data_IF_120961350335
#
_entry.id   IF_120961350335
#
_cell.length_a   1.000
_cell.length_b   1.000
_cell.length_c   1.000
_cell.angle_alpha   90.00
_cell.angle_beta   90.00
_cell.angle_gamma   90.00
#
_symmetry.space_group_name_H-M   'P 1'
#
loop_
_entity.id
_entity.type
_entity.pdbx_description
1 polymer ?
#
# COMPACT_ATOMS: atom_id res chain seq x y z
N UNK A 1 16.95 34.80 15.64
CA UNK A 1 18.38 34.27 15.05
C UNK A 1 18.69 33.04 15.88
N UNK A 2 18.14 31.74 16.31
CA UNK A 2 18.27 30.58 17.40
C UNK A 2 17.93 29.42 17.24
N UNK A 3 16.80 29.18 15.67
CA UNK A 3 16.41 28.23 15.05
C UNK A 3 17.33 27.24 14.44
N UNK A 4 18.00 28.04 13.74
CA UNK A 4 18.44 26.95 12.85
C UNK A 4 20.07 26.36 12.87
N UNK A 5 20.38 26.46 14.16
CA UNK A 5 21.53 25.43 14.56
C UNK A 5 20.82 24.17 15.33
N UNK A 6 19.15 24.49 15.48
CA UNK A 6 19.20 22.93 16.25
C UNK A 6 18.56 21.75 14.61
N UNK A 7 18.04 22.69 13.64
CA UNK A 7 17.73 21.96 12.43
C UNK A 7 19.09 21.33 12.20
N UNK A 8 20.19 22.50 11.42
CA UNK A 8 21.37 21.53 11.10
C UNK A 8 22.14 20.36 11.93
N UNK A 9 21.85 20.11 13.25
CA UNK A 9 22.46 19.50 13.96
C UNK A 9 21.73 18.05 14.09
N UNK A 10 20.60 18.05 13.66
CA UNK A 10 20.01 16.48 13.28
C UNK A 10 20.49 16.23 11.76
N UNK A 11 21.01 16.67 10.94
CA UNK A 11 21.36 16.38 9.85
C UNK A 11 22.31 15.40 9.56
N UNK A 12 23.46 15.58 10.68
CA UNK A 12 25.09 15.19 10.12
C UNK A 12 25.50 13.55 10.57
N UNK A 13 24.41 12.71 11.72
CA UNK A 13 24.34 11.59 11.59
C UNK A 13 24.24 10.59 11.16
N UNK A 14 24.44 9.45 10.61
CA UNK A 14 23.94 8.59 9.98
C UNK A 14 22.32 7.92 10.36
N UNK A 15 22.83 7.68 11.69
CA UNK A 15 21.64 6.81 12.53
C UNK A 15 20.84 7.58 12.95
N UNK A 16 20.68 9.26 13.29
CA UNK A 16 19.49 9.74 13.04
C UNK A 16 18.83 10.03 11.88
N UNK A 17 19.47 10.10 11.00
CA UNK A 17 18.36 9.91 9.15
C UNK A 17 17.88 8.69 9.34
N UNK A 18 18.37 7.45 9.54
CA UNK A 18 17.61 5.68 10.03
C UNK A 18 16.56 6.02 10.65
N UNK A 19 16.69 6.58 11.84
CA UNK A 19 15.39 7.07 13.04
C UNK A 19 14.51 7.59 12.47
N UNK A 20 14.87 8.90 11.95
CA UNK A 20 13.51 9.29 11.59
C UNK A 20 13.03 8.75 10.22
N UNK A 21 13.55 8.34 9.06
CA UNK A 21 12.98 7.08 7.90
C UNK A 21 12.13 6.32 8.43
N UNK A 22 12.77 5.75 9.59
CA UNK A 22 11.59 4.53 10.12
C UNK A 22 10.79 5.02 10.99
N UNK A 23 11.00 6.17 11.76
CA UNK A 23 9.82 6.38 12.30
C UNK A 23 8.83 7.18 10.95
N UNK A 24 9.18 7.85 10.21
CA UNK A 24 8.16 8.42 9.58
C UNK A 24 7.35 6.95 8.50
N UNK A 25 8.41 6.02 7.97
CA UNK A 25 7.60 4.50 7.74
C UNK A 25 6.73 3.90 8.37
N UNK A 26 7.18 3.97 9.99
CA UNK A 26 6.03 3.30 10.74
C UNK A 26 5.06 4.18 11.03
N UNK A 27 5.19 5.47 11.36
CA UNK A 27 4.41 6.53 11.33
C UNK A 27 3.27 6.45 10.31
N UNK A 28 3.94 6.22 9.12
CA UNK A 28 2.59 6.34 8.03
C UNK A 28 2.28 5.13 7.79
N UNK A 29 2.49 3.79 8.17
CA UNK A 29 1.79 2.70 8.43
C UNK A 29 0.74 2.69 9.24
N UNK A 30 1.54 2.91 10.44
CA UNK A 30 0.18 3.17 11.81
C UNK A 30 -0.71 4.05 11.33
N UNK A 31 -0.58 5.12 10.76
CA UNK A 31 -1.42 6.02 9.71
C UNK A 31 -2.51 5.31 9.33
N UNK A 32 -2.11 4.32 8.39
CA UNK A 32 -2.86 3.52 7.15
C UNK A 32 -4.10 3.01 8.02
N UNK A 33 -3.26 2.23 8.96
CA UNK A 33 -3.64 1.14 10.28
C UNK A 33 -4.66 1.41 10.65
N UNK A 34 -4.41 3.06 11.02
CA UNK A 34 -6.00 3.56 12.18
C UNK A 34 -6.87 3.92 10.97
N UNK A 35 -6.70 4.76 9.75
CA UNK A 35 -7.49 4.73 8.67
C UNK A 35 -8.39 3.27 8.20
N UNK A 36 -7.89 2.51 8.33
CA UNK A 36 -8.85 1.07 7.49
C UNK A 36 -10.08 0.75 8.43
N UNK A 37 -10.02 1.08 9.67
CA UNK A 37 -11.22 1.09 10.49
C UNK A 37 -12.60 2.08 10.36
N UNK A 38 -12.23 3.45 9.79
CA UNK A 38 -12.32 4.80 9.89
C UNK A 38 -13.27 4.80 8.45
N UNK A 39 -14.93 5.15 8.54
CA UNK A 39 -15.37 4.63 7.44
C UNK A 39 -16.00 6.35 7.50
N UNK A 40 -15.09 7.35 6.60
CA UNK A 40 -15.36 8.90 6.77
C UNK A 40 -16.73 8.93 5.74
N UNK A 41 -17.27 9.48 5.51
CA UNK A 41 -18.56 9.74 4.61
C UNK A 41 -17.67 10.53 2.96
N UNK A 42 -17.83 9.66 2.16
CA UNK A 42 -17.17 9.51 0.36
C UNK A 42 -15.92 8.59 0.44
N UNK A 43 -15.23 8.16 1.81
CA UNK A 43 -13.90 7.02 1.29
C UNK A 43 -14.83 5.48 1.15
N UNK A 44 -16.28 5.52 1.15
CA UNK A 44 -17.02 3.93 0.59
C UNK A 44 -17.80 4.48 -0.43
N UNK A 45 -18.05 3.40 -1.36
CA UNK A 45 -18.75 3.05 -2.36
C UNK A 45 -19.21 1.58 -2.23
N UNK A 46 -20.38 1.24 -2.54
CA UNK A 46 -21.14 0.65 -2.21
C UNK A 46 -20.73 0.09 -0.58
N UNK A 47 -20.46 0.63 0.60
CA UNK A 47 -20.40 -0.06 1.60
C UNK A 47 -18.74 -0.51 1.45
N UNK A 48 -18.24 -0.50 0.35
CA UNK A 48 -16.63 -1.11 0.47
C UNK A 48 -15.56 0.55 0.67
N UNK A 49 -14.65 0.18 1.22
CA UNK A 49 -13.92 1.11 1.48
C UNK A 49 -12.03 1.39 0.92
N UNK A 50 -11.51 1.98 0.47
CA UNK A 50 -10.17 2.03 0.03
C UNK A 50 -9.08 1.13 1.01
N UNK A 51 -8.36 -0.08 0.15
CA UNK A 51 -7.95 -0.67 0.83
C UNK A 51 -6.24 -0.11 1.09
N UNK A 52 -6.11 0.50 2.49
CA UNK A 52 -4.68 1.58 2.78
C UNK A 52 -3.67 0.96 2.78
N UNK A 53 -3.76 -0.52 3.07
CA UNK A 53 -2.47 -0.85 3.12
C UNK A 53 -2.14 -1.34 2.33
N UNK A 54 -2.61 -1.79 0.71
CA UNK A 54 -2.53 -2.18 -0.24
C UNK A 54 -1.77 -0.97 -1.31
N UNK A 55 -2.66 0.20 -0.90
CA UNK A 55 -2.46 1.50 -1.34
C UNK A 55 -0.58 1.84 -0.90
N UNK A 56 -0.32 1.97 0.36
CA UNK A 56 1.13 1.79 1.26
C UNK A 56 1.95 1.09 0.36
N UNK A 57 1.78 -0.39 0.31
CA UNK A 57 2.52 -1.24 0.03
C UNK A 57 2.94 -1.19 -1.29
N UNK A 58 2.01 -0.66 -2.14
CA UNK A 58 2.16 -0.09 -3.71
C UNK A 58 3.13 1.38 -3.76
N UNK A 59 2.99 2.47 -2.86
CA UNK A 59 3.73 3.49 -3.03
C UNK A 59 5.38 2.89 -2.15
N UNK A 60 5.52 2.38 -1.52
CA UNK A 60 6.85 2.06 -0.62
C UNK A 60 7.46 1.25 -1.77
N UNK A 61 6.83 0.29 -2.25
CA UNK A 61 7.43 -0.86 -2.86
C UNK A 61 7.80 -0.56 -4.65
N UNK A 62 7.35 0.43 -5.36
CA UNK A 62 7.47 1.20 -6.52
C UNK A 62 9.29 1.89 -6.37
N UNK A 63 9.67 2.02 -5.35
CA UNK A 63 11.39 2.56 -5.57
C UNK A 63 12.61 1.72 -4.84
N UNK A 64 11.56 0.48 -5.02
CA UNK A 64 12.16 -0.83 -3.91
C UNK A 64 12.37 -2.11 -4.81
N UNK A 65 13.35 -2.97 -4.39
CA UNK A 65 13.40 -4.50 -5.30
C UNK A 65 12.08 -5.08 -4.91
N UNK A 66 12.16 -6.00 -5.98
CA UNK A 66 11.15 -7.18 -5.70
C UNK A 66 10.80 -8.00 -4.32
N UNK A 67 12.22 -8.36 -3.67
CA UNK A 67 12.37 -9.14 -2.14
C UNK A 67 12.03 -8.19 -0.95
N UNK A 68 12.51 -6.63 -1.29
CA UNK A 68 11.66 -5.73 -0.50
C UNK A 68 9.99 -5.71 -0.52
N UNK A 69 9.61 -5.22 -1.59
CA UNK A 69 8.55 -5.54 -1.81
C UNK A 69 7.39 -6.60 -1.58
N UNK A 70 7.83 -7.64 -1.94
CA UNK A 70 7.51 -9.10 -0.93
C UNK A 70 6.99 -8.95 0.34
N UNK A 71 9.11 -8.45 1.06
CA UNK A 71 8.76 -9.05 2.15
C UNK A 71 7.30 -7.79 2.97
N UNK A 72 7.45 -5.95 2.79
CA UNK A 72 6.49 -5.65 3.27
C UNK A 72 4.64 -5.91 2.80
N UNK A 73 4.38 -6.66 1.89
CA UNK A 73 3.12 -6.90 1.64
C UNK A 73 3.12 -8.43 2.78
N UNK A 74 4.23 -8.99 2.61
CA UNK A 74 3.92 -10.42 3.70
C UNK A 74 4.33 -9.84 4.65
N UNK A 75 4.67 -8.83 5.72
CA UNK A 75 3.96 -7.92 6.88
C UNK A 75 3.33 -7.55 7.01
N UNK A 76 3.17 -6.53 6.21
CA UNK A 76 1.50 -5.89 6.36
C UNK A 76 -0.04 -6.87 6.02
N UNK A 77 0.72 -7.81 5.15
CA UNK A 77 -0.85 -9.14 5.57
C UNK A 77 -1.10 -9.80 6.86
N UNK A 78 0.25 -9.97 7.01
CA UNK A 78 0.41 -10.78 7.97
C UNK A 78 -0.35 -10.07 9.71
N UNK A 79 0.16 -8.11 9.67
CA UNK A 79 -0.91 -7.62 10.46
C UNK A 79 -2.21 -7.30 10.35
N UNK A 80 -2.31 -7.26 8.96
CA UNK A 80 -3.58 -7.58 8.58
C UNK A 80 -4.41 -9.05 9.06
N UNK A 81 -4.40 -9.67 8.77
CA UNK A 81 -4.63 -11.02 9.16
C UNK A 81 -4.83 -11.17 10.66
N UNK A 82 -3.61 -10.78 11.49
CA UNK A 82 -4.05 -10.34 12.68
C UNK A 82 -4.98 -9.50 13.25
N UNK A 83 -5.38 -8.35 12.86
CA UNK A 83 -6.43 -7.52 13.24
C UNK A 83 -7.78 -8.02 12.78
N UNK A 84 -7.68 -9.03 11.60
CA UNK A 84 -9.02 -9.16 10.94
C UNK A 84 -9.26 -10.57 11.22
N UNK A 85 -9.62 -11.63 10.12
CA UNK A 85 -9.66 -13.18 10.66
C UNK A 85 -8.40 -13.92 9.74
N UNK A 86 -7.89 -14.64 9.91
CA UNK A 86 -7.01 -15.46 9.72
C UNK A 86 -7.35 -15.84 8.30
N UNK A 87 -8.53 -16.08 7.83
CA UNK A 87 -8.39 -16.97 6.94
C UNK A 87 -9.86 -16.33 6.14
N UNK A 88 -10.05 -15.89 5.14
CA UNK A 88 -8.82 -15.79 3.68
C UNK A 88 -7.66 -15.39 3.99
N UNK A 89 -6.49 -15.56 4.06
CA UNK A 89 -5.22 -14.36 4.20
C UNK A 89 -5.07 -13.78 3.21
N UNK A 90 -4.84 -12.35 3.54
CA UNK A 90 -4.24 -11.03 3.14
C UNK A 90 -3.16 -10.72 2.50
N UNK A 91 -2.06 -11.83 3.04
CA UNK A 91 -0.73 -12.19 3.43
C UNK A 91 -0.41 -12.72 1.74
N UNK A 92 -0.78 -12.89 1.29
CA UNK A 92 -0.66 -13.96 0.07
C UNK A 92 -1.01 -12.57 -0.95
N UNK A 93 -2.36 -11.85 -0.92
CA UNK A 93 -3.24 -10.88 -2.01
C UNK A 93 -1.34 -9.22 -1.54
N UNK A 94 -1.33 -9.23 -0.43
CA UNK A 94 -0.29 -8.07 -0.73
C UNK A 94 1.07 -8.51 -0.53
N UNK A 95 1.59 -9.00 -0.78
CA UNK A 95 2.98 -10.31 -1.06
C UNK A 95 2.57 -10.19 -2.76
N UNK A 96 1.63 -10.39 -3.19
CA UNK A 96 1.75 -10.23 -4.87
C UNK A 96 1.72 -8.93 -5.57
N UNK A 97 0.76 -8.17 -4.63
CA UNK A 97 0.88 -6.64 -4.94
C UNK A 97 2.00 -6.17 -5.43
N UNK A 98 3.12 -6.53 -3.84
CA UNK A 98 4.81 -5.68 -3.70
C UNK A 98 5.62 -6.50 -4.66
N UNK A 99 5.38 -7.71 -5.24
CA UNK A 99 6.17 -7.83 -6.17
C UNK A 99 5.58 -7.27 -7.65
N UNK A 100 4.25 -7.51 -7.65
CA UNK A 100 4.08 -7.01 -8.94
C UNK A 100 4.04 -5.23 -9.52
N UNK A 101 4.37 -4.78 -8.15
CA UNK A 101 4.52 -3.01 -8.12
C UNK A 101 5.99 -2.67 -8.44
N UNK A 102 7.11 -3.94 -7.63
CA UNK A 102 8.33 -3.51 -7.83
C UNK A 102 8.70 -4.09 -9.23
N UNK A 103 7.63 -4.78 -10.04
CA UNK A 103 8.22 -4.86 -11.42
C UNK A 103 8.04 -4.10 -12.21
N UNK A 104 6.97 -3.83 -11.80
CA UNK A 104 5.98 -2.91 -13.15
C UNK A 104 6.62 -1.51 -12.85
N UNK A 105 7.29 -0.76 -12.17
CA UNK A 105 8.34 0.33 -12.43
C UNK A 105 9.61 -0.11 -12.96
N UNK A 106 10.12 -1.16 -12.93
CA UNK A 106 11.35 -1.73 -13.79
C UNK A 106 11.31 -1.64 -15.03
N UNK A 107 10.11 -1.74 -15.88
CA UNK A 107 10.01 -1.88 -17.19
C UNK A 107 9.65 -0.32 -18.03
N UNK A 108 10.54 0.70 -17.53
CA UNK A 108 10.16 2.13 -17.91
C UNK A 108 8.78 2.71 -18.64
N UNK A 109 7.74 1.75 -17.74
CA UNK A 109 6.51 2.21 -18.39
C UNK A 109 5.92 4.03 -17.58
N UNK A 110 6.91 4.28 -15.79
CA UNK A 110 5.95 4.95 -15.17
C UNK A 110 7.02 6.44 -15.35
N UNK A 111 6.71 7.46 -16.31
CA UNK A 111 6.69 8.39 -15.87
C UNK A 111 6.19 8.74 -14.64
N UNK A 112 6.40 9.64 -13.90
CA UNK A 112 6.23 10.19 -12.59
C UNK A 112 4.77 10.41 -12.48
N UNK A 113 3.91 10.29 -13.64
CA UNK A 113 2.25 11.12 -13.18
C UNK A 113 1.47 10.21 -12.37
N UNK A 114 0.64 11.04 -12.28
CA UNK A 114 -0.23 10.88 -11.02
C UNK A 114 -1.34 9.61 -11.39
N UNK A 115 -1.63 9.52 -12.93
CA UNK A 115 -1.88 8.27 -13.87
C UNK A 115 -1.67 7.28 -13.60
N UNK A 116 -0.17 6.84 -13.72
CA UNK A 116 0.63 6.05 -13.67
C UNK A 116 0.37 4.96 -12.42
N UNK A 117 0.56 5.49 -11.23
CA UNK A 117 0.47 5.85 -9.83
C UNK A 117 -0.96 4.78 -9.65
N UNK A 118 -2.15 5.29 -10.18
CA UNK A 118 -3.69 5.42 -9.42
C UNK A 118 -3.31 4.13 -10.62
N UNK A 119 -3.51 3.91 -12.08
CA UNK A 119 -3.55 2.64 -12.50
C UNK A 119 -2.81 1.59 -11.94
N UNK A 120 -1.36 1.47 -11.36
CA UNK A 120 -0.90 0.61 -10.89
C UNK A 120 -1.76 -0.03 -9.31
N UNK A 121 -2.20 0.80 -9.03
CA UNK A 121 -2.73 0.48 -7.54
C UNK A 121 -4.49 0.24 -7.74
N UNK A 122 -5.15 0.88 -8.93
CA UNK A 122 -6.04 -0.32 -9.63
C UNK A 122 -5.85 -1.39 -9.66
N UNK A 123 -4.97 -1.66 -10.88
CA UNK A 123 -4.82 -2.86 -11.25
C UNK A 123 -4.28 -3.83 -10.18
N UNK A 124 -3.58 -3.88 -9.48
CA UNK A 124 -2.97 -4.14 -8.38
C UNK A 124 -4.41 -4.67 -7.01
N UNK A 125 -4.88 -3.95 -7.03
CA UNK A 125 -6.45 -3.73 -5.97
C UNK A 125 -7.09 -5.24 -6.61
N UNK A 126 -7.56 -5.05 -7.76
CA UNK A 126 -8.51 -5.82 -8.92
C UNK A 126 -7.84 -7.74 -8.64
N UNK A 127 -5.97 -7.41 -8.66
CA UNK A 127 -5.58 -8.87 -8.94
C UNK A 127 -5.23 -8.83 -7.09
N UNK A 128 -5.50 -8.03 -6.32
CA UNK A 128 -5.77 -8.60 -4.66
C UNK A 128 -6.86 -9.38 -4.13
N UNK A 129 -7.79 -8.64 -4.80
CA UNK A 129 -9.64 -9.20 -4.59
C UNK A 129 -9.54 -10.52 -5.12
N UNK A 130 -9.09 -10.80 -6.25
CA UNK A 130 -9.27 -11.76 -7.41
C UNK A 130 -8.46 -12.76 -6.59
N UNK A 131 -7.35 -12.71 -5.79
CA UNK A 131 -6.69 -13.54 -4.58
C UNK A 131 -7.37 -14.01 -3.92
N UNK A 132 -8.33 -13.16 -2.98
CA UNK A 132 -9.06 -13.40 -1.82
C UNK A 132 -9.93 -14.74 -2.32
N UNK A 133 -10.60 -13.49 -4.02
CA UNK A 133 -11.90 -14.58 -4.08
C UNK A 133 -11.75 -16.18 -4.82
N UNK A 134 -10.83 -16.24 -5.34
CA UNK A 134 -9.98 -17.90 -5.15
C UNK A 134 -9.86 -18.58 -4.09
N UNK A 135 -9.43 -17.86 -3.11
CA UNK A 135 -8.85 -18.31 -1.39
C UNK A 135 -10.15 -18.67 -1.24
N UNK A 136 -11.68 -17.44 -0.92
CA UNK A 136 -12.57 -18.19 -0.98
C UNK A 136 -13.14 -19.38 -1.74
N UNK A 137 -12.85 -19.51 -3.03
CA UNK A 137 -13.81 -20.59 -3.83
C UNK A 137 -12.88 -21.95 -3.95
N UNK A 138 -11.80 -22.10 -2.66
CA UNK A 138 -11.47 -23.02 -2.06
C UNK A 138 -12.09 -23.48 -0.73
N UNK A 139 -12.37 -22.65 -0.14
CA UNK A 139 -13.16 -23.34 1.28
C UNK A 139 -14.83 -23.39 1.37
N UNK A 140 -15.30 -23.64 -0.32
CA UNK A 140 -16.19 -24.33 -0.30
C UNK A 140 -17.60 -24.03 0.44
N UNK A 141 -17.75 -23.21 1.45
CA UNK A 141 -19.00 -23.28 1.75
C UNK A 141 -20.16 -22.06 1.07
N UNK A 142 -19.89 -21.62 -0.25
CA UNK A 142 -20.86 -20.66 -0.63
C UNK A 142 -20.68 -21.28 -1.84
N UNK A 143 -21.86 -21.04 -2.71
CA UNK A 143 -22.01 -20.98 -4.18
C UNK A 143 -20.93 -20.11 -5.21
N UNK A 144 -20.28 -21.00 -5.94
CA UNK A 144 -19.17 -20.22 -6.97
C UNK A 144 -19.87 -18.98 -7.31
N UNK A 145 -21.00 -19.05 -8.11
CA UNK A 145 -21.82 -17.70 -8.64
C UNK A 145 -22.03 -16.72 -7.55
N UNK A 146 -22.24 -16.91 -6.62
CA UNK A 146 -22.53 -16.21 -5.44
C UNK A 146 -21.08 -15.10 -5.02
N UNK A 147 -20.28 -16.07 -5.02
CA UNK A 147 -18.94 -15.60 -4.33
C UNK A 147 -18.32 -14.92 -5.56
N UNK A 148 -18.19 -14.91 -6.81
CA UNK A 148 -17.91 -14.27 -8.32
C UNK A 148 -18.60 -13.18 -8.85
N UNK A 149 -19.99 -12.63 -8.58
CA UNK A 149 -20.60 -11.42 -8.37
C UNK A 149 -20.64 -10.76 -7.04
N UNK A 150 -20.33 -11.01 -6.10
CA UNK A 150 -19.88 -10.25 -4.93
C UNK A 150 -18.29 -9.87 -5.00
N UNK A 151 -17.35 -10.65 -5.86
CA UNK A 151 -16.17 -10.38 -6.14
C UNK A 151 -16.20 -9.00 -6.79
N UNK A 152 -16.77 -8.81 -8.29
CA UNK A 152 -17.10 -8.26 -9.06
C UNK A 152 -17.42 -6.72 -8.46
N UNK A 153 -18.17 -6.50 -7.71
CA UNK A 153 -18.27 -5.42 -6.94
C UNK A 153 -17.44 -4.71 -5.92
N UNK A 154 -16.86 -5.81 -5.39
CA UNK A 154 -15.95 -5.25 -4.11
C UNK A 154 -14.56 -4.96 -5.22
N UNK A 155 -13.94 -6.06 -5.96
CA UNK A 155 -12.93 -5.61 -6.64
C UNK A 155 -13.25 -4.44 -7.37
N UNK A 156 -14.10 -4.13 -7.98
CA UNK A 156 -14.16 -2.62 -8.71
C UNK A 156 -14.55 -1.45 -7.84
N UNK A 157 -15.34 -0.92 -6.45
CA UNK A 157 -15.00 -0.74 -5.75
C UNK A 157 -14.20 -0.13 -5.29
N UNK A 158 -13.20 -1.31 -4.27
CA UNK A 158 -11.64 -1.24 -3.89
C UNK A 158 -10.90 -0.45 -4.70
N UNK A 159 -10.85 -1.33 -6.43
CA UNK A 159 -9.71 -0.79 -7.07
C UNK A 159 -10.22 0.55 -7.44
N UNK A 160 -11.18 1.32 -7.44
CA UNK A 160 -11.35 2.53 -7.85
C UNK A 160 -11.57 3.72 -6.30
N UNK A 161 -12.08 3.29 -5.40
CA UNK A 161 -11.62 3.82 -4.17
C UNK A 161 -9.61 3.88 -3.97
N UNK A 162 -9.03 2.57 -4.14
CA UNK A 162 -7.36 3.10 -4.42
C UNK A 162 -7.03 3.45 -5.33
N UNK A 163 -7.26 3.58 -6.36
CA UNK A 163 -6.52 4.27 -7.33
C UNK A 163 -6.79 5.57 -7.19
N UNK A 164 -7.96 6.27 -6.63
CA UNK A 164 -8.16 7.72 -6.59
C UNK A 164 -7.18 7.92 -5.06
N UNK A 165 -7.26 7.18 -4.29
CA UNK A 165 -6.20 7.52 -2.98
C UNK A 165 -5.00 7.46 -3.15
N UNK A 166 -4.48 6.82 -4.04
CA UNK A 166 -2.67 6.48 -3.97
C UNK A 166 -2.47 7.46 -4.45
N UNK A 167 -2.26 7.76 -5.40
CA UNK A 167 -1.89 9.39 -5.51
C UNK A 167 -1.37 10.20 -4.55
N UNK A 168 -2.67 10.19 -3.97
CA UNK A 168 -2.72 11.03 -2.62
C UNK A 168 -1.69 10.60 -1.37
N UNK A 169 -1.32 9.74 -1.33
CA UNK A 169 -0.76 9.10 -0.37
C UNK A 169 0.86 8.39 -0.54
N UNK A 170 0.88 8.40 -2.59
CA UNK A 170 2.13 8.26 -2.79
C UNK A 170 3.03 9.24 -2.46
N UNK A 171 2.12 10.83 -3.82
CA UNK A 171 3.09 12.15 -3.48
C UNK A 171 4.15 12.92 -2.39
N UNK A 172 3.50 12.30 -0.78
CA UNK A 172 3.79 13.19 0.14
C UNK A 172 4.91 11.80 0.77
N UNK A 173 5.27 10.60 0.65
CA UNK A 173 5.84 9.86 0.62
C UNK A 173 7.22 9.54 -0.17
N UNK A 174 6.94 9.59 -1.54
CA UNK A 174 8.11 9.38 -2.36
C UNK A 174 8.74 10.94 -2.11
N UNK A 175 8.16 11.83 -2.22
CA UNK A 175 8.97 13.29 -1.63
C UNK A 175 9.78 13.09 -0.45
N UNK A 176 9.26 12.59 0.51
CA UNK A 176 9.97 12.18 1.62
C UNK A 176 11.61 11.79 1.52
N UNK A 177 11.31 10.47 0.86
CA UNK A 177 12.66 9.24 0.56
C UNK A 177 13.31 9.81 -0.42
N UNK A 178 12.71 10.16 -1.47
CA UNK A 178 13.88 11.25 -2.50
C UNK A 178 14.52 12.02 -1.75
N UNK A 179 14.00 13.15 -1.08
CA UNK A 179 14.24 14.35 0.11
C UNK A 179 15.83 13.17 0.93
N UNK A 180 15.69 12.12 1.97
CA UNK A 180 16.62 11.37 2.22
C UNK A 180 17.41 10.73 1.79
N UNK A 181 17.20 10.32 0.41
CA UNK A 181 18.03 9.26 -0.27
C UNK A 181 18.74 10.75 -1.01
N UNK A 182 18.81 12.29 -1.09
CA UNK A 182 19.66 13.04 -2.00
C UNK A 182 20.02 13.44 -0.81
N UNK A 183 20.06 13.50 0.14
CA UNK A 183 20.98 13.77 1.25
C UNK A 183 22.03 12.64 1.31
N UNK A 184 22.23 11.59 1.51
CA UNK A 184 23.09 10.25 1.11
C UNK A 184 23.90 10.90 -0.05
N UNK A 185 23.64 11.33 -1.07
CA UNK A 185 24.88 11.10 -2.16
C UNK A 185 25.20 12.36 -1.74
#
# INVERSE_FOLDING_TARGET
>A
MKSDSLVGTWQSQPLQRLVVNAAVTIGSLLLCLLLLPTRLPGMELAGIGPNWLLIWVVAWSVNRTMFQGALAGLVLGLIQDGMTAPMPTHTLSLMAVGILTARLRKGRYIQEDFISVALIAFGTAVIAETIMAIQYSFQAERSLVEIWNYHQLIALSSAILSSLWAPVVYFPLNRWWQWVENLEQ
#
